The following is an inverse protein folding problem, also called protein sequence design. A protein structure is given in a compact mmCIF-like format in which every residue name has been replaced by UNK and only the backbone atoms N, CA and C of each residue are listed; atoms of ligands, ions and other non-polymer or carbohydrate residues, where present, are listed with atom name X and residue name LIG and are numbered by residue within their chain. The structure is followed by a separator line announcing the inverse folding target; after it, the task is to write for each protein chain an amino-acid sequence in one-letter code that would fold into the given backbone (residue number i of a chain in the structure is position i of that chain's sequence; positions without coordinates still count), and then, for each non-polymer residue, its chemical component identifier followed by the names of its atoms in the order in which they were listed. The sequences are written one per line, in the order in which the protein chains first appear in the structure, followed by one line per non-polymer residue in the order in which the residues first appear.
data_IF_327648502155
#
_entry.id   IF_327648502155
#
_cell.length_a   1.000
_cell.length_b   1.000
_cell.length_c   1.000
_cell.angle_alpha   90.00
_cell.angle_beta   90.00
_cell.angle_gamma   90.00
#
_symmetry.space_group_name_H-M   'P 1'
#
loop_
_entity.id
_entity.type
_entity.pdbx_description
1 polymer ?
#
# COMPACT_ATOMS: atom_id res chain seq x y z
N UNK A 1 -10.07 -4.81 6.88
CA UNK A 1 -11.14 -5.37 6.46
C UNK A 1 -11.10 -6.69 6.53
N UNK A 2 -10.64 -7.52 5.48
CA UNK A 2 -10.31 -8.88 5.21
C UNK A 2 -9.78 -9.45 6.40
N UNK A 3 -9.31 -9.19 7.39
CA UNK A 3 -8.24 -9.71 8.66
C UNK A 3 -9.48 -9.95 10.13
N UNK A 4 -10.44 -8.88 9.86
CA UNK A 4 -11.59 -8.83 10.89
C UNK A 4 -12.88 -9.03 10.32
N UNK A 5 -13.29 -8.90 9.40
CA UNK A 5 -14.53 -9.46 9.15
C UNK A 5 -14.86 -10.40 8.50
N UNK A 6 -15.80 -11.27 8.69
CA UNK A 6 -16.19 -11.98 7.62
C UNK A 6 -16.55 -11.96 6.50
N UNK A 7 -17.05 -12.90 5.66
CA UNK A 7 -17.82 -12.83 4.29
C UNK A 7 -16.90 -11.78 3.35
N UNK A 8 -15.73 -11.86 3.49
CA UNK A 8 -15.21 -10.37 2.57
C UNK A 8 -14.21 -11.86 1.04
N UNK A 9 -14.84 -11.69 0.46
CA UNK A 9 -14.22 -12.95 -0.95
C UNK A 9 -12.82 -12.43 -1.83
N UNK A 10 -12.85 -11.35 -2.09
CA UNK A 10 -11.35 -10.70 -2.52
C UNK A 10 -11.12 -9.12 -2.16
N UNK A 11 -9.95 -9.28 -2.54
CA UNK A 11 -9.16 -7.96 -1.86
C UNK A 11 -8.14 -7.03 -3.21
N UNK A 12 -8.38 -5.69 -3.21
CA UNK A 12 -7.00 -5.62 -4.23
C UNK A 12 -6.30 -4.41 -3.03
N UNK A 13 -5.31 -4.50 -3.41
CA UNK A 13 -4.31 -3.68 -2.30
C UNK A 13 -3.52 -3.14 -3.26
N UNK A 14 -3.40 -1.75 -3.38
CA UNK A 14 -2.66 -0.58 -4.34
C UNK A 14 -1.80 -0.01 -3.55
N UNK A 15 -0.54 -0.27 -3.62
CA UNK A 15 0.38 0.48 -2.92
C UNK A 15 -0.01 0.31 -1.34
N UNK A 16 -0.46 -0.56 -0.60
CA UNK A 16 -0.59 -0.77 0.83
C UNK A 16 -0.06 -0.95 1.86
N UNK A 17 0.32 -0.48 2.94
CA UNK A 17 0.97 -0.95 4.23
C UNK A 17 0.21 -2.28 4.79
N UNK A 18 1.28 -3.00 5.14
CA UNK A 18 0.99 -3.98 6.66
C UNK A 18 0.71 -3.79 8.04
N UNK A 19 0.74 -2.48 8.31
CA UNK A 19 0.48 -1.55 9.57
C UNK A 19 -0.92 -0.88 9.23
N UNK A 20 -1.41 -0.74 10.37
CA UNK A 20 -2.35 0.47 10.37
C UNK A 20 -1.35 1.71 10.73
N UNK A 21 -2.08 2.76 9.82
CA UNK A 21 -1.25 4.30 9.88
C UNK A 21 -2.12 5.25 10.38
N UNK A 22 -1.67 6.61 10.63
CA UNK A 22 -2.30 7.94 10.69
C UNK A 22 -3.13 7.97 11.97
N UNK A 23 -4.05 7.07 12.26
CA UNK A 23 -5.20 6.71 13.40
C UNK A 23 -5.02 5.88 13.61
N UNK A 24 -5.35 5.69 14.92
CA UNK A 24 -5.89 4.43 15.97
C UNK A 24 -7.52 3.66 15.22
N UNK A 25 -7.25 2.15 14.42
CA UNK A 25 -8.47 1.84 14.07
C UNK A 25 -9.10 1.14 15.21
N UNK A 26 -10.72 1.08 14.86
CA UNK A 26 -11.24 0.92 16.31
C UNK A 26 -12.15 -0.91 15.58
N UNK A 27 -12.31 -1.82 15.54
CA UNK A 27 -12.77 -2.81 15.37
C UNK A 27 -13.64 -3.47 16.14
N UNK A 28 -14.86 -3.32 16.39
CA UNK A 28 -15.47 -3.71 17.85
C UNK A 28 -14.32 -3.35 18.81
N UNK A 29 -14.43 -4.15 19.85
CA UNK A 29 -13.16 -4.22 20.90
C UNK A 29 -11.69 -4.56 20.51
N UNK A 30 -11.14 -4.70 18.89
CA UNK A 30 -10.19 -4.56 18.92
C UNK A 30 -9.61 -2.94 18.53
N UNK A 31 -8.55 -2.66 19.10
CA UNK A 31 -7.86 -1.38 18.93
C UNK A 31 -6.43 -1.85 18.02
N UNK A 32 -6.32 -1.52 17.22
CA UNK A 32 -5.21 -1.28 16.05
C UNK A 32 -4.31 0.49 15.88
N UNK A 33 -3.66 0.49 17.08
CA UNK A 33 -2.61 1.50 16.62
C UNK A 33 -2.26 1.94 15.30
N UNK A 34 -2.14 3.61 15.32
CA UNK A 34 -1.39 3.65 13.83
C UNK A 34 0.19 3.65 14.17
N UNK A 35 0.87 3.13 12.77
CA UNK A 35 2.47 3.02 12.99
C UNK A 35 2.86 4.58 13.04
N UNK A 36 3.57 4.77 13.67
CA UNK A 36 3.83 6.87 13.62
C UNK A 36 4.85 7.25 12.58
N UNK A 37 4.78 8.23 12.30
CA UNK A 37 5.37 9.02 11.24
C UNK A 37 7.18 9.51 12.06
N UNK A 38 7.78 9.75 12.05
CA UNK A 38 9.33 10.36 12.39
C UNK A 38 9.79 11.68 11.44
N UNK A 39 8.74 12.25 11.54
CA UNK A 39 8.56 13.82 10.77
C UNK A 39 10.54 14.20 10.52
N UNK A 40 11.48 14.17 11.75
CA UNK A 40 12.52 13.93 11.52
C UNK A 40 13.25 13.51 10.52
N UNK A 41 12.68 12.31 9.64
CA UNK A 41 13.50 11.44 8.29
C UNK A 41 12.58 12.22 7.51
N UNK A 42 11.55 13.37 6.89
CA UNK A 42 11.14 13.93 5.90
C UNK A 42 12.00 14.65 5.74
N UNK A 43 12.13 15.10 4.08
CA UNK A 43 13.27 16.16 3.47
C UNK A 43 12.27 16.81 2.73
N UNK A 44 12.85 18.11 2.24
CA UNK A 44 12.48 18.62 1.40
C UNK A 44 13.21 18.83 0.08
N UNK A 45 12.36 18.69 -1.04
CA UNK A 45 13.57 19.34 -2.91
C UNK A 45 13.42 20.52 -2.38
N UNK A 46 14.34 21.25 -3.25
CA UNK A 46 14.85 22.26 -3.56
C UNK A 46 13.75 23.35 -4.52
N UNK A 47 12.53 22.64 -4.74
CA UNK A 47 11.33 22.75 -4.85
C UNK A 47 10.14 22.94 -4.11
N UNK A 48 10.32 22.57 -2.88
CA UNK A 48 9.30 22.84 -1.83
C UNK A 48 8.57 21.95 -1.90
N UNK A 49 8.67 20.64 -2.65
CA UNK A 49 7.67 19.25 -2.11
C UNK A 49 8.30 18.03 -1.24
N UNK A 50 7.74 17.70 -0.62
CA UNK A 50 8.84 16.77 0.93
C UNK A 50 8.56 15.62 0.10
N UNK A 51 10.38 14.75 0.63
CA UNK A 51 10.24 13.21 0.53
C UNK A 51 9.56 13.08 2.00
N UNK A 52 8.88 11.97 2.06
CA UNK A 52 8.53 11.10 3.26
C UNK A 52 8.45 9.67 3.47
N UNK A 53 9.10 9.41 2.05
CA UNK A 53 9.21 7.71 2.37
C UNK A 53 9.81 6.95 3.27
N UNK A 54 10.61 7.76 3.96
CA UNK A 54 11.63 7.51 4.91
C UNK A 54 10.46 7.24 6.43
N UNK A 55 9.47 8.51 6.02
CA UNK A 55 8.88 8.91 7.56
C UNK A 55 8.08 7.89 8.25
N UNK A 56 7.87 6.88 7.72
CA UNK A 56 6.75 6.14 8.61
C UNK A 56 8.16 4.73 9.16
N UNK A 57 7.72 4.76 10.55
CA UNK A 57 8.74 3.91 11.18
C UNK A 57 8.69 2.25 10.80
N UNK A 58 9.31 1.86 11.36
CA UNK A 58 9.42 -0.05 10.91
C UNK A 58 8.09 -0.71 11.15
N UNK A 59 7.73 -0.89 10.81
CA UNK A 59 6.08 -1.96 11.26
C UNK A 59 7.13 -3.38 11.72
N UNK A 60 8.02 -3.86 11.15
CA UNK A 60 8.64 -4.59 11.84
C UNK A 60 9.47 -4.48 13.03
N UNK A 61 10.10 -3.03 13.62
CA UNK A 61 10.20 -2.99 14.58
C UNK A 61 9.09 -3.60 15.82
N UNK A 62 9.83 -4.49 16.87
CA UNK A 62 8.88 -5.03 17.98
C UNK A 62 7.99 -3.77 18.81
N UNK A 63 8.95 -2.94 19.23
CA UNK A 63 7.83 -1.21 19.40
C UNK A 63 6.34 -1.36 18.69
N UNK A 64 6.43 -1.30 17.81
CA UNK A 64 4.94 -1.08 16.73
C UNK A 64 4.28 -2.25 16.69
N UNK A 65 4.28 -3.85 17.03
CA UNK A 65 4.48 -5.25 16.53
C UNK A 65 2.38 -5.33 16.96
N UNK A 66 2.09 -4.13 17.56
CA UNK A 66 0.51 -4.19 18.06
C UNK A 66 -0.30 -2.98 16.63
N UNK A 67 0.32 -2.35 15.91
CA UNK A 67 0.11 -2.00 14.40
C UNK A 67 0.09 -2.70 13.61
N UNK A 68 0.66 -4.30 13.02
CA UNK A 68 1.00 -4.44 12.14
C UNK A 68 -1.05 -5.48 12.00
N UNK A 69 -1.18 -5.42 10.82
CA UNK A 69 -2.42 -6.17 10.09
C UNK A 69 -2.20 -7.37 10.43
N UNK A 70 -2.80 -8.23 11.07
CA UNK A 70 -2.86 -10.02 10.97
C UNK A 70 -3.30 -10.66 9.62
N UNK A 71 -2.66 -10.13 8.41
CA UNK A 71 -3.05 -10.88 7.57
C UNK A 71 -3.07 -12.21 7.35
N UNK A 72 -2.65 -13.29 8.36
CA UNK A 72 -2.96 -14.63 8.16
C UNK A 72 -4.39 -15.01 8.46
N UNK A 73 -5.12 -13.82 9.15
CA UNK A 73 -6.06 -14.35 9.42
C UNK A 73 -7.35 -13.96 8.14
N UNK A 74 -6.77 -13.61 7.44
CA UNK A 74 -7.56 -13.05 5.42
C UNK A 74 -7.87 -14.61 4.91
N UNK A 75 -9.38 -14.60 5.12
CA UNK A 75 -9.97 -15.79 4.10
C UNK A 75 -9.98 -14.83 2.73
N UNK A 76 -9.92 -14.20 2.64
CA UNK A 76 -10.17 -13.09 0.95
C UNK A 76 -9.08 -13.52 -0.07
N UNK A 77 -9.36 -14.18 -1.25
CA UNK A 77 -8.08 -13.39 -2.06
C UNK A 77 -7.55 -12.31 -1.93
N UNK A 78 -6.36 -12.14 -2.33
CA UNK A 78 -5.86 -10.61 -2.04
C UNK A 78 -4.76 -10.66 -3.49
N UNK A 79 -4.94 -9.58 -4.09
CA UNK A 79 -4.43 -9.03 -5.33
C UNK A 79 -3.55 -7.98 -4.48
N UNK A 80 -2.12 -7.95 -5.10
CA UNK A 80 -1.60 -6.47 -3.98
C UNK A 80 -1.27 -6.05 -5.49
N UNK A 81 -1.00 -4.85 -5.97
CA UNK A 81 0.12 -4.29 -6.78
C UNK A 81 0.74 -3.19 -6.07
N UNK A 82 1.71 -3.13 -6.84
CA UNK A 82 2.85 -2.41 -6.23
C UNK A 82 3.73 -1.35 -7.66
N UNK A 83 3.90 0.15 -7.08
CA UNK A 83 4.61 0.54 -7.92
C UNK A 83 5.88 0.56 -7.49
N UNK A 84 7.19 0.56 -7.92
CA UNK A 84 8.39 0.50 -7.46
C UNK A 84 9.47 1.59 -6.93
N UNK A 85 8.91 2.46 -7.46
CA UNK A 85 9.06 4.04 -7.30
C UNK A 85 8.55 5.12 -6.51
N UNK A 86 7.34 4.01 -5.61
CA UNK A 86 6.67 4.35 -4.45
C UNK A 86 7.62 5.37 -3.63
N UNK A 87 6.97 6.84 -3.26
CA UNK A 87 7.48 7.92 -2.83
C UNK A 87 7.03 8.59 -1.77
N UNK A 88 6.06 7.98 -1.73
CA UNK A 88 4.86 8.23 -0.54
C UNK A 88 5.51 7.14 0.90
N UNK A 89 5.92 5.65 0.50
CA UNK A 89 6.24 5.29 1.58
C UNK A 89 6.88 3.94 0.88
N UNK A 90 7.33 2.99 1.58
CA UNK A 90 8.17 1.40 1.15
C UNK A 90 7.05 0.71 0.49
N UNK A 91 6.50 0.47 -0.21
CA UNK A 91 5.57 -0.43 -0.74
C UNK A 91 5.93 -1.24 -1.17
N UNK A 92 7.28 -1.85 -2.28
CA UNK A 92 7.41 -2.71 -2.96
C UNK A 92 8.14 -3.37 -1.33
N UNK A 93 8.84 -3.06 0.20
CA UNK A 93 8.86 -3.73 1.49
C UNK A 93 8.25 -3.68 2.21
N UNK A 94 7.14 -3.61 1.91
CA UNK A 94 5.74 -3.86 2.56
C UNK A 94 5.23 -5.41 2.00
N UNK A 95 4.91 -4.86 0.68
CA UNK A 95 4.40 -6.01 0.18
C UNK A 95 5.52 -7.65 0.18
N UNK A 96 7.00 -7.52 0.15
CA UNK A 96 7.78 -7.91 0.51
C UNK A 96 7.44 -8.97 1.77
N UNK A 97 7.23 -7.95 2.35
CA UNK A 97 7.00 -8.89 4.41
C UNK A 97 5.92 -9.22 3.90
N UNK A 98 4.71 -8.65 3.76
CA UNK A 98 3.58 -9.30 3.79
C UNK A 98 3.43 -11.36 2.52
N UNK A 99 4.16 -10.98 1.89
CA UNK A 99 4.09 -12.41 0.89
C UNK A 99 4.85 -13.19 1.85
N UNK A 100 5.82 -13.21 2.41
CA UNK A 100 7.00 -13.54 3.28
C UNK A 100 5.98 -14.44 4.37
N UNK A 101 5.32 -13.15 5.01
CA UNK A 101 4.73 -13.29 6.06
C UNK A 101 3.58 -14.63 5.69
N UNK A 102 2.35 -14.60 4.34
CA UNK A 102 1.38 -14.84 4.11
C UNK A 102 2.06 -16.91 3.76
N UNK A 103 3.11 -16.35 3.21
CA UNK A 103 3.65 -18.00 2.64
C UNK A 103 3.97 -18.79 3.94
N UNK A 104 4.95 -18.22 4.98
CA UNK A 104 4.83 -18.81 5.76
C UNK A 104 3.96 -19.19 7.09
N UNK A 105 2.75 -18.47 7.25
CA UNK A 105 1.32 -18.86 7.52
C UNK A 105 0.69 -19.48 6.39
N UNK A 106 1.45 -20.40 5.24
CA UNK A 106 0.63 -21.29 4.43
C UNK A 106 -0.41 -21.07 3.65
N UNK A 107 -0.42 -19.55 3.48
CA UNK A 107 -1.48 -19.06 2.27
C UNK A 107 -0.98 -19.28 1.29
N UNK A 108 -1.93 -18.88 0.36
CA UNK A 108 -1.71 -19.17 -1.05
C UNK A 108 -2.75 -18.58 -2.14
N UNK A 109 -3.92 -17.78 -1.40
CA UNK A 109 -5.10 -17.29 -1.88
C UNK A 109 -3.99 -16.07 -1.94
N UNK A 110 -3.23 -15.55 -2.84
CA UNK A 110 -2.96 -13.91 -3.35
C UNK A 110 -1.78 -14.01 -4.07
N UNK A 111 -1.54 -12.95 -5.01
CA UNK A 111 -1.31 -12.78 -6.24
C UNK A 111 -0.40 -11.46 -5.78
N UNK A 112 1.08 -11.24 -6.48
CA UNK A 112 1.64 -9.60 -6.57
C UNK A 112 2.03 -9.13 -7.66
N UNK A 113 1.38 -8.14 -8.27
CA UNK A 113 1.94 -7.51 -9.39
C UNK A 113 2.72 -6.03 -9.01
N UNK A 114 4.31 -6.34 -9.34
CA UNK A 114 4.97 -5.06 -9.52
C UNK A 114 5.33 -4.42 -10.56
N UNK A 115 4.89 -3.19 -10.52
CA UNK A 115 5.13 -1.99 -11.75
C UNK A 115 6.72 -1.69 -11.51
N UNK A 116 7.99 -1.58 -12.24
CA UNK A 116 9.24 -0.84 -12.54
C UNK A 116 8.75 0.83 -12.29
N UNK A 117 9.27 1.31 -11.75
CA UNK A 117 8.64 3.28 -12.30
C UNK A 117 7.44 3.28 -11.91
N UNK A 118 7.19 2.45 -11.69
CA UNK A 118 5.73 3.33 -11.37
C UNK A 118 5.41 3.49 -9.85
N UNK A 119 4.87 5.09 -9.60
CA UNK A 119 4.56 5.60 -8.46
C UNK A 119 3.54 5.14 -7.42
N UNK A 120 3.03 5.64 -6.58
CA UNK A 120 2.08 5.83 -5.64
C UNK A 120 0.70 5.69 -5.73
N UNK A 121 0.25 6.48 -7.00
CA UNK A 121 -1.04 7.03 -7.55
C UNK A 121 -1.57 6.21 -9.06
N UNK A 122 -1.74 4.79 -8.39
CA UNK A 122 -2.12 3.85 -9.62
C UNK A 122 -3.07 3.95 -9.80
N UNK A 123 -3.84 5.46 -10.25
CA UNK A 123 -5.30 5.38 -10.68
C UNK A 123 -5.66 4.91 -12.12
N UNK A 124 -6.96 4.48 -12.32
CA UNK A 124 -7.54 4.14 -13.79
C UNK A 124 -6.98 4.31 -14.51
N UNK A 125 -6.62 3.77 -15.91
CA UNK A 125 -6.50 3.61 -16.97
C UNK A 125 -6.33 5.75 -17.61
N UNK A 126 -5.22 5.89 -18.14
CA UNK A 126 -5.86 7.50 -18.94
C UNK A 126 -5.51 8.35 -17.87
N UNK A 127 -5.53 8.14 -16.50
CA UNK A 127 -5.79 8.97 -15.55
C UNK A 127 -4.46 10.20 -15.54
N UNK A 128 -4.43 11.56 -15.19
CA UNK A 128 -2.45 12.22 -15.41
C UNK A 128 -2.09 12.07 -14.57
N UNK A 129 -0.99 12.08 -15.25
CA UNK A 129 0.46 11.50 -13.99
C UNK A 129 0.84 12.39 -12.74
N UNK A 130 0.79 12.64 -11.74
CA UNK A 130 1.84 13.60 -11.11
C UNK A 130 2.14 13.01 -10.26
N UNK A 131 4.05 13.50 -10.66
CA UNK A 131 4.88 13.30 -9.69
C UNK A 131 4.92 13.83 -8.36
N UNK A 132 4.23 14.71 -8.25
CA UNK A 132 3.82 14.99 -6.79
C UNK A 132 2.30 15.36 -6.40
N UNK A 133 1.45 15.20 -5.39
CA UNK A 133 0.34 15.73 -5.08
C UNK A 133 0.33 16.32 -3.59
N UNK A 134 -0.71 17.12 -3.50
CA UNK A 134 -1.08 17.52 -1.63
C UNK A 134 -1.30 16.48 -1.38
N UNK A 135 -0.76 15.79 -0.09
CA UNK A 135 -1.31 15.18 1.07
C UNK A 135 -2.34 15.48 1.65
N UNK A 136 -3.69 14.62 1.72
CA UNK A 136 -4.09 15.31 2.48
C UNK A 136 -4.14 15.20 3.74
N UNK A 137 -3.40 14.31 4.79
CA UNK A 137 -3.15 14.38 6.17
C UNK A 137 -2.32 15.27 6.60
N UNK A 138 -0.91 15.46 5.87
CA UNK A 138 0.30 16.55 6.02
C UNK A 138 -0.34 18.06 5.73
N UNK A 139 -1.23 17.86 4.82
CA UNK A 139 -1.11 19.27 3.97
C UNK A 139 -0.58 19.81 3.06
N UNK A 140 0.66 19.21 2.68
CA UNK A 140 1.79 20.26 1.98
C UNK A 140 1.80 18.85 0.91
N UNK A 141 2.64 19.29 -0.25
CA UNK A 141 3.12 18.09 -1.76
C UNK A 141 3.74 17.51 -1.13
N UNK A 142 4.02 16.28 -1.59
CA UNK A 142 4.37 15.18 -1.48
C UNK A 142 5.12 14.53 -2.43
N UNK A 143 6.00 14.22 -2.34
CA UNK A 143 6.33 13.13 -3.93
C UNK A 143 5.61 12.17 -4.19
N UNK A 144 5.18 11.74 -5.08
CA UNK A 144 4.21 10.29 -5.33
C UNK A 144 5.10 8.93 -6.29
N UNK A 145 6.12 9.65 -6.97
CA UNK A 145 7.16 9.15 -7.40
C UNK A 145 6.81 8.21 -8.96
N UNK A 146 7.11 7.99 -9.37
CA UNK A 146 7.12 7.36 -10.82
C UNK A 146 7.39 8.14 -12.17
N UNK A 147 7.71 7.45 -13.21
CA UNK A 147 8.02 7.99 -14.67
C UNK A 147 6.90 7.51 -15.64
N UNK A 148 6.80 9.07 -16.01
CA UNK A 148 5.53 9.23 -17.14
C UNK A 148 4.56 8.10 -17.70
N UNK A 149 5.90 7.36 -18.60
CA UNK A 149 5.76 6.62 -19.46
C UNK A 149 5.10 4.81 -18.70
N UNK A 150 6.16 4.35 -17.85
CA UNK A 150 5.78 3.59 -16.91
C UNK A 150 4.61 3.69 -16.29
N UNK A 151 4.65 4.42 -16.17
CA UNK A 151 3.03 5.25 -14.37
C UNK A 151 1.88 4.77 -15.29
N UNK A 152 1.48 5.10 -16.61
CA UNK A 152 0.40 4.88 -18.03
C UNK A 152 0.39 3.62 -18.08
N UNK A 153 1.77 2.70 -18.06
CA UNK A 153 1.28 1.66 -18.50
C UNK A 153 0.84 0.45 -17.22
N UNK A 154 1.53 0.91 -16.12
CA UNK A 154 1.23 0.31 -14.83
C UNK A 154 -0.24 0.33 -14.31
N UNK A 155 -0.83 1.78 -14.84
CA UNK A 155 -1.99 2.09 -14.86
C UNK A 155 -3.26 0.97 -15.56
N UNK A 156 -3.00 0.86 -16.66
CA UNK A 156 -2.97 0.59 -17.72
C UNK A 156 -3.73 -1.49 -17.62
N UNK A 157 -1.78 -1.54 -17.30
CA UNK A 157 -2.19 -3.24 -16.98
C UNK A 157 -2.89 -3.59 -15.78
N UNK A 158 -2.53 -2.93 -14.68
CA UNK A 158 -3.18 -3.08 -13.14
C UNK A 158 -4.99 -3.49 -13.38
N UNK A 159 -5.17 -2.06 -13.78
CA UNK A 159 -6.28 -2.00 -14.33
C UNK A 159 -7.51 -3.42 -14.72
N UNK A 160 -6.68 -4.22 -16.37
CA UNK A 160 -6.85 -4.98 -16.64
C UNK A 160 -7.03 -6.32 -15.67
N UNK A 161 -5.86 -6.36 -14.49
CA UNK A 161 -5.99 -7.13 -13.92
C UNK A 161 -6.77 -7.54 -12.81
N UNK A 162 -6.84 -6.44 -12.43
CA UNK A 162 -8.03 -5.89 -11.55
C UNK A 162 -9.52 -7.20 -11.43
N UNK A 163 -9.91 -6.51 -13.34
CA UNK A 163 -10.90 -6.54 -13.34
C UNK A 163 -11.05 -8.12 -13.19
N UNK A 164 -9.73 -8.99 -14.55
CA UNK A 164 -9.86 -10.60 -14.18
C UNK A 164 -9.77 -11.08 -13.08
N UNK A 165 -8.98 -10.23 -11.79
CA UNK A 165 -8.94 -10.86 -10.18
C UNK A 165 -10.56 -10.89 -9.97
N UNK A 166 -11.45 -9.79 -9.92
CA UNK A 166 -12.83 -9.56 -9.64
C UNK A 166 -13.73 -10.32 -10.06
N UNK A 167 -13.90 -10.76 -11.53
CA UNK A 167 -14.47 -11.27 -12.28
C UNK A 167 -14.02 -12.94 -11.61
N UNK A 168 -12.89 -13.11 -11.74
CA UNK A 168 -12.84 -14.71 -11.42
C UNK A 168 -13.45 -14.93 -10.14
N UNK A 169 -13.30 -14.04 -8.77
CA UNK A 169 -13.60 -14.14 -7.34
C UNK A 169 -15.18 -14.20 -6.93
N UNK A 170 -15.51 -13.26 -7.93
CA UNK A 170 -16.99 -12.73 -7.79
C UNK A 170 -17.75 -13.27 -8.46
N UNK A 171 -17.84 -13.89 -9.43
CA UNK A 171 -18.77 -13.93 -10.32
C UNK A 171 -19.23 -12.96 -11.81
#
# INVERSE_FOLDING_TARGET
MASFLPNIAAVVSINGCISNTAAALTCGRLILPGLPFNLNKISATSSGVYDVKEALEDPLDPAYQESRIPLEKACAHILFIIGEDDRHWKSSVYADIAVKHLTKHGKTNFTLLSYPNAGHRIDPPYSPFFSAALDPVLGVPVLGGGQLKAHAVAQIESWKKILEFLHLHLG
#
